data_IF_840264091877
#
_entry.id   IF_840264091877
#
_cell.length_a   1.000
_cell.length_b   1.000
_cell.length_c   1.000
_cell.angle_alpha   90.00
_cell.angle_beta   90.00
_cell.angle_gamma   90.00
#
_symmetry.space_group_name_H-M   'P 1'
#
loop_
_entity.id
_entity.type
_entity.pdbx_description
1 polymer ?
#
# COMPACT_ATOMS: atom_id res chain seq x y z
N UNK A 1 -36.07 8.21 -25.35
CA UNK A 1 -35.31 7.06 -25.07
C UNK A 1 -34.90 7.52 -23.95
N UNK A 2 -34.63 7.08 -22.86
CA UNK A 2 -34.18 7.24 -21.39
C UNK A 2 -32.60 6.52 -21.62
N UNK A 3 -31.97 7.40 -21.14
CA UNK A 3 -30.22 7.20 -20.96
C UNK A 3 -30.22 6.06 -20.28
N UNK A 4 -29.63 4.73 -20.70
CA UNK A 4 -28.96 3.60 -20.28
C UNK A 4 -27.54 4.36 -19.48
N UNK A 5 -28.11 4.48 -17.96
CA UNK A 5 -26.25 5.19 -17.76
C UNK A 5 -25.15 3.73 -17.04
N UNK A 6 -25.96 2.61 -16.91
CA UNK A 6 -24.78 1.55 -17.18
C UNK A 6 -24.27 1.41 -18.47
N UNK A 7 -25.02 1.39 -19.60
CA UNK A 7 -24.19 1.17 -20.48
C UNK A 7 -23.20 2.67 -20.89
N UNK A 8 -23.65 3.83 -20.68
CA UNK A 8 -22.58 4.68 -20.72
C UNK A 8 -21.41 4.93 -20.13
N UNK A 9 -21.85 4.18 -18.38
CA UNK A 9 -20.99 3.81 -17.45
C UNK A 9 -19.72 3.07 -18.43
N UNK A 10 -20.30 1.92 -19.04
CA UNK A 10 -19.32 1.12 -19.33
C UNK A 10 -18.56 1.73 -20.51
N UNK A 11 -19.41 1.95 -20.93
CA UNK A 11 -18.25 2.82 -22.10
C UNK A 11 -16.73 4.00 -21.91
N UNK A 12 -17.06 4.59 -20.87
CA UNK A 12 -16.38 5.42 -19.97
C UNK A 12 -15.25 4.55 -19.64
N UNK A 13 -15.51 3.17 -19.01
CA UNK A 13 -14.62 2.70 -18.18
C UNK A 13 -13.57 1.88 -19.83
N UNK A 14 -14.30 1.87 -20.48
CA UNK A 14 -13.00 1.41 -21.61
C UNK A 14 -12.12 2.40 -22.33
N UNK A 15 -12.94 3.64 -22.26
CA UNK A 15 -12.59 4.84 -22.45
C UNK A 15 -10.72 5.12 -21.43
N UNK A 16 -11.30 4.72 -20.42
CA UNK A 16 -10.14 5.11 -19.34
C UNK A 16 -9.00 3.69 -19.71
N UNK A 17 -9.69 2.65 -19.51
CA UNK A 17 -8.89 1.45 -19.84
C UNK A 17 -7.50 1.71 -21.40
N UNK A 18 -8.30 2.27 -22.57
CA UNK A 18 -7.56 2.65 -23.65
C UNK A 18 -6.88 3.43 -23.15
N UNK A 19 -7.18 4.48 -23.17
CA UNK A 19 -6.51 5.50 -22.79
C UNK A 19 -5.18 5.78 -21.41
N UNK A 20 -5.18 4.73 -20.60
CA UNK A 20 -4.49 4.36 -19.66
C UNK A 20 -4.60 5.66 -18.05
N UNK A 21 -5.75 6.00 -18.17
CA UNK A 21 -6.46 7.25 -17.44
C UNK A 21 -6.19 6.56 -15.97
N UNK A 22 -5.90 7.35 -14.79
CA UNK A 22 -5.97 6.61 -13.65
C UNK A 22 -7.43 7.27 -12.26
N UNK A 23 -7.96 8.28 -13.31
CA UNK A 23 -9.55 8.51 -12.57
C UNK A 23 -10.19 9.02 -13.35
N UNK A 24 -11.35 8.89 -13.55
CA UNK A 24 -13.07 9.51 -13.83
C UNK A 24 -13.13 10.00 -12.84
N UNK A 25 -13.89 11.48 -13.44
CA UNK A 25 -14.73 12.42 -12.53
C UNK A 25 -15.90 12.88 -13.59
N UNK A 26 -16.62 12.97 -12.62
CA UNK A 26 -18.18 13.62 -12.84
C UNK A 26 -18.45 14.71 -11.66
N UNK A 27 -18.57 15.76 -12.51
CA UNK A 27 -19.14 17.08 -11.79
C UNK A 27 -20.12 18.04 -12.82
N UNK A 28 -21.67 18.30 -11.91
CA UNK A 28 -22.22 19.17 -13.15
C UNK A 28 -21.98 20.37 -13.45
N UNK A 29 -22.15 20.91 -14.71
CA UNK A 29 -21.45 21.80 -15.61
C UNK A 29 -20.44 21.15 -16.26
N UNK A 30 -19.96 20.38 -16.10
CA UNK A 30 -18.72 19.32 -17.22
C UNK A 30 -19.16 18.56 -18.04
N UNK A 31 -18.18 18.44 -18.49
CA UNK A 31 -18.29 16.77 -19.37
C UNK A 31 -17.79 15.80 -18.22
N UNK A 32 -17.92 14.43 -18.52
CA UNK A 32 -16.99 13.56 -17.83
C UNK A 32 -15.61 13.34 -18.27
N UNK A 33 -14.57 13.92 -17.29
CA UNK A 33 -13.17 14.14 -17.25
C UNK A 33 -12.41 13.15 -16.90
N UNK A 34 -11.43 12.62 -17.46
CA UNK A 34 -10.21 11.36 -17.11
C UNK A 34 -9.26 12.09 -16.96
N UNK A 35 -8.11 11.62 -16.03
CA UNK A 35 -7.17 12.05 -15.91
C UNK A 35 -6.30 11.08 -15.99
N UNK A 36 -4.91 11.82 -17.59
CA UNK A 36 -4.23 10.89 -18.03
C UNK A 36 -2.57 11.50 -17.65
N UNK A 37 -1.79 10.72 -17.05
CA UNK A 37 -0.78 11.02 -16.98
C UNK A 37 -0.77 12.46 -15.78
N UNK A 38 -1.44 12.81 -15.14
CA UNK A 38 -1.48 13.57 -13.58
C UNK A 38 -2.55 14.73 -14.52
N UNK A 39 -2.90 14.51 -15.88
CA UNK A 39 -3.65 15.92 -16.25
C UNK A 39 -5.33 15.84 -16.77
N UNK A 40 -5.77 16.42 -16.43
CA UNK A 40 -7.48 16.18 -16.73
C UNK A 40 -8.01 16.79 -18.12
N UNK A 41 -8.73 15.92 -18.60
CA UNK A 41 -8.79 15.78 -20.18
C UNK A 41 -10.18 15.57 -20.03
N UNK A 42 -11.19 16.75 -20.76
CA UNK A 42 -12.60 16.06 -21.08
C UNK A 42 -12.93 15.49 -21.97
N UNK A 43 -13.65 14.62 -21.77
CA UNK A 43 -14.41 13.21 -22.80
C UNK A 43 -15.20 14.61 -23.68
N UNK A 44 -15.06 14.99 -24.68
CA UNK A 44 -15.89 16.14 -25.03
C UNK A 44 -17.06 15.69 -26.15
N UNK A 45 -16.81 14.32 -26.40
CA UNK A 45 -18.14 13.66 -27.19
C UNK A 45 -19.35 13.11 -26.22
N UNK A 46 -18.97 13.10 -24.71
CA UNK A 46 -20.21 12.77 -23.82
C UNK A 46 -21.10 14.04 -23.53
N UNK A 47 -21.96 14.01 -23.29
CA UNK A 47 -22.62 15.41 -23.22
C UNK A 47 -22.25 16.36 -21.73
N UNK A 48 -22.44 17.43 -21.01
CA UNK A 48 -22.28 18.12 -20.32
C UNK A 48 -23.17 17.46 -18.92
N UNK A 49 -22.78 17.20 -17.82
CA UNK A 49 -23.58 16.25 -16.55
C UNK A 49 -24.37 17.73 -15.67
N UNK A 50 -25.60 17.35 -15.49
CA UNK A 50 -26.67 17.72 -14.88
C UNK A 50 -26.52 16.88 -13.45
N UNK A 51 -27.43 17.60 -12.45
CA UNK A 51 -27.96 16.61 -11.05
C UNK A 51 -28.34 15.46 -11.23
N UNK A 52 -29.29 15.30 -12.32
CA UNK A 52 -29.94 14.15 -12.70
C UNK A 52 -29.34 13.13 -13.14
N UNK A 53 -28.16 13.42 -14.38
CA UNK A 53 -27.02 12.35 -15.13
C UNK A 53 -26.57 11.90 -13.80
N UNK A 54 -25.87 12.75 -12.51
CA UNK A 54 -24.90 12.19 -11.44
C UNK A 54 -25.85 11.13 -10.29
N UNK A 55 -26.68 11.80 -10.77
CA UNK A 55 -28.10 10.70 -9.42
C UNK A 55 -28.00 9.26 -10.14
N UNK A 56 -28.21 9.02 -11.30
CA UNK A 56 -28.35 7.92 -11.91
C UNK A 56 -27.02 7.27 -11.97
N UNK A 57 -26.04 8.39 -12.28
CA UNK A 57 -25.04 6.96 -12.31
C UNK A 57 -24.57 6.65 -10.94
N UNK A 58 -24.87 7.41 -9.62
CA UNK A 58 -24.50 7.01 -8.36
C UNK A 58 -25.00 5.89 -7.96
N UNK A 59 -26.49 5.54 -8.46
CA UNK A 59 -27.68 4.61 -8.61
C UNK A 59 -27.01 3.22 -8.91
N UNK A 60 -26.29 3.47 -9.78
CA UNK A 60 -25.23 2.59 -10.98
C UNK A 60 -24.40 1.86 -9.90
N UNK A 61 -23.49 2.90 -9.22
CA UNK A 61 -21.84 2.74 -8.73
C UNK A 61 -22.06 2.69 -6.96
N UNK A 62 -22.87 3.02 -6.53
CA UNK A 62 -23.58 2.57 -5.09
C UNK A 62 -24.26 1.42 -4.79
N UNK A 63 -24.62 1.09 -3.74
CA UNK A 63 -25.21 0.02 -2.84
C UNK A 63 -26.53 1.41 -2.18
N UNK A 64 -27.55 0.65 -1.84
CA UNK A 64 -28.72 1.49 -1.45
C UNK A 64 -28.48 2.49 -0.74
N UNK A 65 -27.25 1.37 0.62
CA UNK A 65 -26.97 1.98 1.84
C UNK A 65 -26.19 3.42 1.63
N UNK A 66 -25.09 3.16 0.67
CA UNK A 66 -24.00 4.18 0.64
C UNK A 66 -24.81 5.08 -0.18
N UNK A 67 -25.94 4.88 -1.20
CA UNK A 67 -26.47 6.02 -1.99
C UNK A 67 -27.53 7.02 -1.05
N UNK A 68 -28.16 6.04 0.24
CA UNK A 68 -29.44 7.11 0.83
C UNK A 68 -28.09 7.61 1.69
N UNK A 69 -27.02 7.69 1.98
CA UNK A 69 -25.85 8.52 2.70
C UNK A 69 -25.74 10.13 2.15
N UNK A 70 -25.36 9.32 0.73
CA UNK A 70 -24.97 10.67 -0.16
C UNK A 70 -26.36 11.41 -0.57
N UNK A 71 -27.20 10.84 -1.05
CA UNK A 71 -28.12 11.70 -0.72
C UNK A 71 -28.91 12.61 0.01
N UNK A 72 -28.37 11.96 1.53
CA UNK A 72 -28.69 12.79 2.87
C UNK A 72 -27.21 13.95 2.91
N UNK A 73 -25.94 13.97 2.14
CA UNK A 73 -25.36 14.73 1.77
C UNK A 73 -24.13 14.47 2.78
N UNK A 74 -24.23 12.92 3.10
CA UNK A 74 -22.86 12.84 3.55
C UNK A 74 -21.63 12.85 2.29
N UNK A 75 -20.46 12.91 2.81
CA UNK A 75 -19.33 12.10 1.70
C UNK A 75 -19.47 10.75 2.29
N UNK A 76 -19.47 9.95 1.06
CA UNK A 76 -19.29 8.58 0.82
C UNK A 76 -18.40 8.29 -0.09
N UNK A 77 -17.58 7.16 0.44
CA UNK A 77 -16.45 6.17 -0.23
C UNK A 77 -17.30 5.35 -0.34
N UNK A 78 -17.34 4.55 -1.55
CA UNK A 78 -17.62 3.14 -2.06
C UNK A 78 -16.57 2.60 -2.58
N UNK A 79 -16.66 1.45 -3.49
CA UNK A 79 -16.23 0.55 -4.24
C UNK A 79 -17.17 0.00 -5.12
N UNK A 80 -16.53 -0.27 -6.38
CA UNK A 80 -17.87 -0.77 -7.80
C UNK A 80 -16.77 -1.37 -8.61
N UNK A 81 -17.37 -2.29 -8.98
CA UNK A 81 -16.83 -3.30 -9.87
C UNK A 81 -17.93 -3.84 -10.81
N UNK A 82 -17.62 -3.69 -12.51
CA UNK A 82 -17.87 -3.87 -13.44
C UNK A 82 -18.11 -5.14 -13.87
N UNK A 83 -19.06 -5.68 -14.70
CA UNK A 83 -18.80 -7.39 -15.61
C UNK A 83 -17.44 -7.66 -15.77
N UNK A 84 -17.02 -6.67 -16.34
CA UNK A 84 -16.06 -6.95 -16.75
C UNK A 84 -14.16 -7.59 -16.00
N UNK A 85 -14.92 -7.10 -14.47
CA UNK A 85 -13.56 -7.39 -13.25
C UNK A 85 -12.93 -5.94 -12.93
N UNK A 86 -13.12 -4.52 -13.81
CA UNK A 86 -12.46 -3.14 -14.04
C UNK A 86 -13.03 -3.04 -12.49
N UNK A 87 -12.15 -2.76 -11.30
CA UNK A 87 -12.59 -2.21 -10.40
C UNK A 87 -12.15 -0.55 -9.79
N UNK A 88 -13.56 -0.39 -9.62
CA UNK A 88 -13.30 1.60 -9.16
C UNK A 88 -13.20 1.82 -7.44
N UNK A 89 -12.45 2.42 -6.96
CA UNK A 89 -12.70 3.00 -5.66
C UNK A 89 -13.35 4.39 -5.96
N UNK A 90 -14.55 5.01 -5.74
CA UNK A 90 -15.46 6.28 -5.75
C UNK A 90 -15.16 6.74 -4.30
N UNK A 91 -15.46 8.17 -4.33
CA UNK A 91 -15.51 9.13 -3.41
C UNK A 91 -17.22 9.79 -4.18
N UNK A 92 -18.33 10.37 -3.73
CA UNK A 92 -19.19 10.61 -3.67
C UNK A 92 -19.57 11.85 -2.85
N UNK A 93 -19.61 13.43 -3.26
CA UNK A 93 -19.81 14.58 -2.47
C UNK A 93 -20.45 14.85 -3.28
N UNK A 94 -20.79 16.51 -2.35
CA UNK A 94 -21.52 17.70 -2.91
C UNK A 94 -20.45 18.88 -2.71
N UNK A 95 -20.71 19.34 -3.77
CA UNK A 95 -19.66 20.57 -4.04
C UNK A 95 -20.70 22.03 -4.76
N UNK A 96 -20.74 23.33 -3.85
CA UNK A 96 -21.76 23.95 -4.00
C UNK A 96 -23.20 23.83 -4.46
N UNK A 97 -23.70 23.01 -3.20
CA UNK A 97 -25.28 22.20 -3.93
C UNK A 97 -25.51 21.58 -5.02
N UNK A 98 -24.17 21.03 -5.39
CA UNK A 98 -24.41 20.26 -6.30
C UNK A 98 -23.54 18.99 -6.31
N UNK A 99 -23.93 17.68 -6.76
CA UNK A 99 -23.47 16.20 -6.63
C UNK A 99 -22.57 16.26 -7.28
N UNK A 100 -21.30 15.41 -7.37
CA UNK A 100 -19.98 15.43 -7.36
C UNK A 100 -19.89 13.34 -7.44
N UNK A 101 -18.74 13.19 -8.21
CA UNK A 101 -18.55 11.77 -8.01
C UNK A 101 -16.68 11.28 -8.62
N UNK A 102 -16.06 11.42 -7.68
CA UNK A 102 -14.75 10.68 -8.23
C UNK A 102 -14.56 9.69 -8.15
N UNK A 103 -13.88 8.69 -9.18
CA UNK A 103 -13.34 7.21 -9.72
C UNK A 103 -12.09 7.27 -9.71
N UNK A 104 -11.28 6.51 -8.76
CA UNK A 104 -10.11 5.73 -9.34
C UNK A 104 -10.05 4.48 -9.71
N UNK A 105 -9.48 4.17 -10.80
CA UNK A 105 -8.97 2.71 -11.37
C UNK A 105 -8.41 2.21 -10.54
N UNK A 106 -9.07 0.92 -9.80
CA UNK A 106 -7.71 0.05 -8.84
C UNK A 106 -7.63 -1.00 -10.18
N UNK A 107 -6.11 -1.36 -10.17
CA UNK A 107 -5.29 -1.69 -11.00
C UNK A 107 -5.02 -3.45 -10.83
N UNK A 108 -5.98 -4.20 -11.83
CA UNK A 108 -5.77 -6.09 -11.55
C UNK A 108 -4.58 -6.33 -11.56
N UNK A 109 -3.42 -6.10 -12.15
CA UNK A 109 -2.45 -6.30 -12.58
C UNK A 109 -1.32 -6.02 -11.60
N UNK A 110 -0.83 -7.34 -11.29
CA UNK A 110 0.38 -7.30 -9.76
C UNK A 110 1.48 -7.59 -10.43
N UNK A 111 2.40 -6.45 -10.16
CA UNK A 111 4.00 -6.74 -10.58
C UNK A 111 4.87 -7.70 -10.02
N UNK A 112 5.38 -8.36 -10.85
CA UNK A 112 6.55 -9.53 -10.22
C UNK A 112 7.78 -8.53 -9.27
N UNK A 113 8.21 -9.05 -8.50
CA UNK A 113 9.33 -8.15 -8.04
C UNK A 113 10.28 -8.23 -8.85
N UNK A 114 11.00 -8.33 -9.98
CA UNK A 114 11.77 -7.88 -10.87
C UNK A 114 11.58 -6.64 -11.56
N UNK A 115 9.83 -7.05 -11.95
CA UNK A 115 9.57 -6.12 -12.83
C UNK A 115 9.41 -4.22 -12.22
N UNK A 116 9.45 -4.45 -10.62
CA UNK A 116 9.63 -3.29 -9.94
C UNK A 116 10.76 -3.11 -9.31
N UNK A 117 11.88 -4.07 -10.15
CA UNK A 117 13.24 -3.87 -9.76
C UNK A 117 13.99 -3.81 -8.01
N UNK A 118 12.86 -4.76 -7.93
CA UNK A 118 13.18 -5.12 -6.39
C UNK A 118 14.18 -6.16 -5.92
N UNK A 119 14.87 -6.25 -5.16
CA UNK A 119 15.60 -7.06 -4.86
C UNK A 119 15.62 -8.27 -4.66
N UNK A 120 15.94 -9.33 -5.28
CA UNK A 120 15.22 -10.98 -5.16
C UNK A 120 15.36 -11.58 -3.51
N UNK A 121 16.10 -11.04 -2.50
CA UNK A 121 16.00 -11.60 -1.10
C UNK A 121 14.58 -11.23 -0.26
N UNK A 122 14.17 -10.30 -0.89
CA UNK A 122 12.60 -9.91 -0.31
C UNK A 122 11.89 -11.38 -0.95
N UNK A 123 12.22 -12.71 -1.77
CA UNK A 123 11.81 -14.20 -1.40
C UNK A 123 11.95 -14.28 -0.03
N UNK A 124 12.96 -14.61 0.07
CA UNK A 124 12.95 -15.31 1.67
C UNK A 124 12.54 -14.74 2.49
N UNK A 125 11.46 -13.59 3.03
CA UNK A 125 10.29 -13.35 3.38
C UNK A 125 8.97 -13.90 3.09
N UNK A 126 8.54 -14.63 2.18
CA UNK A 126 7.19 -15.09 1.61
C UNK A 126 7.48 -16.58 1.88
N UNK A 127 8.85 -16.81 2.09
CA UNK A 127 9.05 -18.69 2.57
C UNK A 127 9.43 -18.57 3.67
N UNK A 128 8.66 -17.68 4.88
CA UNK A 128 9.25 -17.45 6.24
C UNK A 128 7.54 -18.30 6.65
N UNK A 129 7.24 -19.01 7.25
CA UNK A 129 6.41 -19.84 7.96
C UNK A 129 5.56 -18.95 9.23
N UNK A 130 6.75 -17.49 9.62
CA UNK A 130 5.44 -17.00 10.74
C UNK A 130 6.79 -15.38 11.18
N UNK A 131 6.02 -14.37 11.28
CA UNK A 131 6.98 -13.45 11.69
C UNK A 131 6.10 -11.96 10.93
N UNK A 132 7.09 -11.02 11.29
CA UNK A 132 6.65 -10.14 11.30
C UNK A 132 7.53 -8.58 10.36
N UNK A 133 7.31 -8.67 9.08
CA UNK A 133 7.36 -7.58 7.73
C UNK A 133 6.67 -6.73 7.73
N UNK A 134 7.82 -5.93 7.83
CA UNK A 134 7.36 -4.16 7.51
C UNK A 134 8.04 -3.48 6.28
N UNK A 135 7.19 -3.04 5.43
CA UNK A 135 7.33 -2.37 4.34
C UNK A 135 6.81 -0.80 4.68
N UNK A 136 7.94 0.21 4.26
CA UNK A 136 7.83 1.63 5.31
C UNK A 136 8.50 2.60 4.20
N UNK A 137 7.66 3.48 4.43
CA UNK A 137 8.16 5.22 3.51
C UNK A 137 7.27 6.04 3.75
N UNK A 138 7.37 7.24 3.08
CA UNK A 138 5.85 8.33 3.24
C UNK A 138 5.06 7.58 1.99
N UNK A 139 3.69 8.51 2.20
CA UNK A 139 2.84 7.87 1.06
C UNK A 139 3.12 8.37 -0.20
N UNK A 140 2.67 7.38 -0.89
CA UNK A 140 3.14 7.29 -2.51
C UNK A 140 4.03 6.83 -2.99
N UNK A 141 5.18 6.06 -1.79
CA UNK A 141 6.79 5.54 -2.51
C UNK A 141 6.55 4.10 -2.84
N UNK A 142 5.65 3.52 -3.30
CA UNK A 142 4.96 1.92 -3.64
C UNK A 142 5.02 0.64 -2.96
N UNK A 143 4.56 1.41 -1.20
CA UNK A 143 4.55 0.23 -0.21
C UNK A 143 3.31 -1.08 -0.52
N UNK A 144 2.21 -0.43 -1.14
CA UNK A 144 1.22 -1.20 -1.39
C UNK A 144 1.67 -2.25 -2.81
N UNK A 145 1.93 -1.71 -3.39
CA UNK A 145 2.60 -2.30 -4.76
C UNK A 145 3.96 -3.30 -4.42
N UNK A 146 4.75 -2.86 -3.56
CA UNK A 146 5.60 -4.10 -2.88
C UNK A 146 5.33 -5.38 -2.12
N UNK A 147 3.82 -4.86 -1.05
CA UNK A 147 3.67 -5.69 -0.67
C UNK A 147 2.54 -6.64 -1.17
N UNK A 148 1.74 -6.17 -2.42
CA UNK A 148 1.00 -6.65 -3.03
C UNK A 148 1.79 -7.70 -4.11
N UNK A 149 3.32 -7.26 -4.60
CA UNK A 149 4.27 -8.37 -5.06
C UNK A 149 4.39 -9.46 -4.08
N UNK A 150 4.90 -8.99 -2.73
CA UNK A 150 4.88 -10.58 -1.58
C UNK A 150 4.03 -11.29 -1.47
N UNK A 151 2.72 -10.68 -1.35
CA UNK A 151 1.69 -11.62 -1.49
C UNK A 151 1.31 -12.43 -2.40
N UNK A 152 1.04 -11.71 -3.74
CA UNK A 152 0.85 -12.27 -4.63
C UNK A 152 2.17 -13.35 -4.81
N UNK A 153 3.14 -13.81 -4.75
CA UNK A 153 3.91 -14.50 -4.65
C UNK A 153 4.16 -15.43 -3.58
N UNK A 154 3.32 -15.48 -2.18
CA UNK A 154 2.77 -16.38 -1.77
C UNK A 154 1.40 -17.01 -2.43
N UNK A 155 0.76 -16.41 -2.75
CA UNK A 155 -0.43 -16.82 -3.50
C UNK A 155 -0.08 -18.46 -4.84
N UNK A 156 0.88 -17.62 -5.11
CA UNK A 156 1.48 -18.79 -6.15
C UNK A 156 2.63 -19.74 -5.73
N UNK A 157 2.77 -19.57 -4.68
CA UNK A 157 3.89 -20.52 -4.24
C UNK A 157 3.45 -21.96 -3.06
N UNK A 158 2.23 -20.89 -2.28
CA UNK A 158 1.90 -21.63 -1.30
C UNK A 158 0.60 -22.14 -0.97
N UNK A 159 -0.24 -22.69 -0.51
CA UNK A 159 -1.56 -23.42 -0.43
C UNK A 159 -1.47 -23.14 1.15
N UNK A 160 -1.82 -21.35 1.44
CA UNK A 160 -2.06 -21.10 2.99
C UNK A 160 -3.52 -20.36 2.85
N UNK A 161 -3.94 -19.85 3.71
CA UNK A 161 -5.74 -19.05 3.83
C UNK A 161 -4.53 -17.53 4.02
N UNK A 162 -5.09 -16.79 3.55
CA UNK A 162 -4.22 -15.50 3.71
C UNK A 162 -5.28 -14.34 3.29
N UNK A 163 -5.47 -13.77 4.51
CA UNK A 163 -6.36 -12.84 4.79
C UNK A 163 -5.84 -11.16 4.69
N UNK A 164 -6.28 -10.61 4.29
CA UNK A 164 -5.94 -9.10 4.06
C UNK A 164 -7.06 -7.72 4.62
N UNK A 165 -6.97 -6.74 5.04
CA UNK A 165 -6.94 -5.72 6.11
C UNK A 165 -6.85 -4.56 5.67
N UNK A 166 -7.40 -3.72 4.80
CA UNK A 166 -6.85 -2.49 3.81
C UNK A 166 -8.39 -1.00 3.67
N UNK A 167 -7.91 -0.16 3.99
CA UNK A 167 -8.39 0.70 3.74
C UNK A 167 -8.24 1.85 2.77
N UNK A 168 -8.46 1.82 1.64
CA UNK A 168 -9.45 0.54 1.02
C UNK A 168 -8.53 -0.43 0.11
N UNK A 169 -9.22 -1.24 0.05
CA UNK A 169 -8.22 -2.41 -1.02
C UNK A 169 -7.49 -1.69 -2.39
N UNK A 170 -6.31 -2.14 -2.58
CA UNK A 170 -5.36 -1.19 -3.34
C UNK A 170 -5.20 -2.34 -4.53
N UNK A 171 -5.37 -3.29 -4.20
CA UNK A 171 -4.82 -4.21 -5.58
C UNK A 171 -5.59 -5.76 -5.45
N UNK A 172 -6.12 -6.41 -6.03
CA UNK A 172 -6.96 -7.28 -6.37
C UNK A 172 -6.20 -8.62 -6.47
N UNK A 173 -6.26 -9.54 -5.68
CA UNK A 173 -5.73 -11.03 -5.93
C UNK A 173 -6.38 -11.85 -6.70
N UNK A 174 -5.76 -12.42 -7.67
CA UNK A 174 -6.84 -13.46 -8.08
C UNK A 174 -5.97 -15.12 -7.75
N UNK A 175 -7.13 -15.79 -7.36
CA UNK A 175 -6.92 -16.38 -6.32
C UNK A 175 -6.07 -18.17 -7.50
N UNK A 176 -4.96 -18.48 -6.74
CA UNK A 176 -4.08 -19.60 -7.19
C UNK A 176 -3.79 -20.92 -6.67
N UNK A 177 -2.68 -20.56 -6.05
CA UNK A 177 -2.70 -21.65 -5.20
C UNK A 177 -3.02 -21.65 -3.07
N UNK A 178 -2.97 -20.33 -3.06
CA UNK A 178 -3.39 -19.77 -1.89
C UNK A 178 -5.05 -19.43 -1.87
N UNK A 179 -6.37 -19.64 -0.69
CA UNK A 179 -7.26 -18.86 -0.74
C UNK A 179 -6.82 -17.72 -0.09
N UNK A 180 -7.62 -15.84 -0.73
CA UNK A 180 -7.24 -15.23 -0.15
C UNK A 180 -8.76 -14.52 0.47
N UNK A 181 -8.89 -14.13 1.18
CA UNK A 181 -10.12 -13.37 1.76
C UNK A 181 -9.75 -11.89 2.05
N UNK A 182 -9.58 -10.84 1.29
CA UNK A 182 -9.47 -9.13 1.17
C UNK A 182 -11.17 -9.07 2.28
N UNK A 183 -10.66 -7.76 2.84
CA UNK A 183 -11.52 -7.41 3.88
C UNK A 183 -11.17 -5.72 3.55
N UNK A 184 -12.19 -4.86 2.89
CA UNK A 184 -12.20 -3.63 3.11
C UNK A 184 -13.12 -2.89 4.83
N UNK A 185 -12.57 -1.82 4.83
CA UNK A 185 -12.85 -0.92 6.00
C UNK A 185 -13.80 -0.59 5.92
N UNK A 186 -15.25 -0.21 6.81
CA UNK A 186 -16.49 0.59 6.46
C UNK A 186 -17.04 -0.71 5.20
N UNK A 187 -16.89 -1.55 4.94
CA UNK A 187 -17.53 -1.90 4.14
C UNK A 187 -17.76 -3.58 4.54
N UNK A 188 -16.68 -4.81 4.51
CA UNK A 188 -16.69 -5.88 5.06
C UNK A 188 -16.36 -5.53 6.51
N UNK A 189 -15.68 -4.67 7.30
CA UNK A 189 -15.67 -5.10 8.64
C UNK A 189 -15.33 -3.66 8.84
N UNK A 190 -15.62 -3.07 10.66
CA UNK A 190 -15.63 -1.85 11.33
C UNK A 190 -14.58 -0.92 11.25
N UNK A 191 -13.59 -1.71 11.74
CA UNK A 191 -12.59 -1.28 11.62
C UNK A 191 -11.03 -2.49 11.93
N UNK A 192 -10.13 -2.02 11.91
CA UNK A 192 -8.43 -3.06 11.72
C UNK A 192 -8.63 -3.47 12.78
N UNK A 193 -8.85 -3.07 14.00
CA UNK A 193 -8.58 -4.28 15.09
C UNK A 193 -9.59 -4.97 15.64
N UNK A 194 -10.92 -5.57 14.97
CA UNK A 194 -11.68 -5.87 14.55
C UNK A 194 -11.84 -7.15 13.87
N UNK A 195 -11.06 -6.99 12.56
CA UNK A 195 -11.23 -7.19 11.51
C UNK A 195 -9.89 -8.66 12.10
N UNK A 196 -8.23 -7.87 12.35
CA UNK A 196 -7.48 -8.58 12.45
C UNK A 196 -7.51 -9.77 13.87
N UNK A 197 -8.46 -9.26 14.78
CA UNK A 197 -8.76 -10.14 15.82
C UNK A 197 -9.95 -11.41 15.57
N UNK A 198 -10.80 -11.14 14.73
CA UNK A 198 -11.00 -11.85 13.97
C UNK A 198 -10.72 -13.07 12.89
N UNK A 199 -9.59 -12.81 12.35
CA UNK A 199 -8.90 -13.42 11.92
C UNK A 199 -8.10 -14.63 12.39
N UNK A 200 -7.43 -13.80 13.50
CA UNK A 200 -7.14 -15.45 14.34
C UNK A 200 -7.58 -16.94 14.33
N UNK A 201 -9.55 -16.58 14.20
CA UNK A 201 -10.72 -17.71 14.56
C UNK A 201 -10.74 -18.02 12.97
N UNK A 202 -9.90 -17.84 12.09
CA UNK A 202 -10.69 -17.90 9.95
C UNK A 202 -9.28 -18.85 9.96
N UNK A 203 -8.42 -19.79 10.57
CA UNK A 203 -7.36 -20.51 10.56
C UNK A 203 -6.43 -20.28 9.14
N UNK A 204 -6.04 -18.62 9.31
CA UNK A 204 -5.20 -17.62 8.61
C UNK A 204 -3.82 -18.35 9.10
N UNK A 205 -3.44 -18.26 7.80
CA UNK A 205 -1.61 -18.56 7.82
C UNK A 205 -0.42 -16.90 7.51
N UNK A 206 -0.91 -16.49 6.72
CA UNK A 206 -0.73 -15.10 6.04
C UNK A 206 -1.59 -14.24 6.29
N UNK A 207 -0.70 -13.08 7.48
CA UNK A 207 -2.07 -11.87 6.84
C UNK A 207 -1.22 -10.20 6.61
N UNK A 208 -1.81 -9.77 6.35
CA UNK A 208 -1.97 -8.27 5.35
C UNK A 208 -2.71 -7.03 6.39
N UNK A 209 -2.01 -6.49 6.74
CA UNK A 209 -2.80 -5.49 7.41
C UNK A 209 -2.44 -4.27 7.34
N UNK A 210 -3.35 -3.47 6.11
CA UNK A 210 -2.90 -1.93 5.25
C UNK A 210 -2.05 -1.30 6.56
N UNK A 211 -2.09 0.09 6.74
CA UNK A 211 -1.66 1.07 7.33
C UNK A 211 -1.74 0.86 9.09
N UNK A 212 -0.70 0.85 9.73
CA UNK A 212 -1.14 0.42 11.19
C UNK A 212 -1.12 1.86 12.01
N UNK A 213 -1.76 2.50 12.46
CA UNK A 213 -1.92 4.22 12.98
C UNK A 213 -2.25 4.11 13.98
N UNK A 214 -2.59 2.79 15.12
CA UNK A 214 -2.67 2.71 16.44
C UNK A 214 -2.32 1.74 17.43
N UNK A 215 -2.08 2.31 18.34
CA UNK A 215 -1.15 0.88 19.03
C UNK A 215 -2.25 -0.03 19.86
N UNK A 216 -3.34 -0.39 19.36
CA UNK A 216 -4.21 -1.26 19.30
C UNK A 216 -4.39 -2.75 18.02
N UNK A 217 -3.82 -1.70 16.82
CA UNK A 217 -3.90 -2.61 15.61
C UNK A 217 -1.95 -2.82 15.96
N UNK A 218 -1.36 -1.99 15.86
CA UNK A 218 0.13 -2.71 16.46
C UNK A 218 0.26 -3.92 17.48
N UNK A 219 -0.05 -3.52 18.92
CA UNK A 219 0.09 -4.67 19.24
C UNK A 219 -0.33 -5.91 19.16
N UNK A 220 -1.82 -6.03 18.55
CA UNK A 220 -2.32 -7.11 17.87
C UNK A 220 -1.93 -7.60 16.62
N UNK A 221 -1.26 -7.00 15.65
CA UNK A 221 -0.12 -7.58 14.49
C UNK A 221 1.86 -8.00 15.07
N UNK A 222 2.29 -7.39 16.03
CA UNK A 222 3.11 -8.21 16.84
C UNK A 222 2.75 -9.32 17.41
N UNK A 223 1.30 -9.54 17.95
CA UNK A 223 1.03 -10.52 18.46
C UNK A 223 0.53 -11.88 17.54
N UNK A 224 0.04 -11.52 16.54
CA UNK A 224 -0.08 -12.43 15.33
C UNK A 224 1.51 -12.96 14.94
N UNK A 225 2.13 -12.41 14.38
CA UNK A 225 3.15 -12.61 14.13
C UNK A 225 4.50 -13.25 14.99
N UNK A 226 4.07 -13.17 16.38
CA UNK A 226 4.51 -14.01 17.94
C UNK A 226 3.67 -15.20 17.82
N UNK A 227 2.59 -15.50 17.49
CA UNK A 227 1.41 -16.60 17.59
C UNK A 227 1.65 -17.66 16.58
N UNK A 228 2.83 -17.06 15.52
CA UNK A 228 2.68 -18.34 14.13
C UNK A 228 2.79 -17.64 13.15
N UNK A 229 1.94 -16.79 12.85
CA UNK A 229 1.37 -15.94 11.80
C UNK A 229 2.65 -15.47 10.85
N UNK A 230 2.45 -15.29 9.51
CA UNK A 230 3.49 -14.30 8.94
C UNK A 230 2.24 -12.87 8.54
N UNK A 231 2.71 -11.94 9.14
CA UNK A 231 2.26 -10.31 9.57
C UNK A 231 2.96 -10.01 8.31
N UNK A 232 2.22 -9.43 7.29
CA UNK A 232 2.82 -8.25 6.25
C UNK A 232 2.18 -6.39 6.96
N UNK A 233 3.04 -6.11 7.28
CA UNK A 233 2.06 -4.27 7.28
C UNK A 233 3.26 -3.00 6.90
N UNK A 234 2.61 -2.04 6.99
CA UNK A 234 3.02 -0.48 6.25
C UNK A 234 3.06 0.58 7.56
N UNK A 235 4.34 1.18 7.70
CA UNK A 235 4.27 2.62 8.49
C UNK A 235 4.47 3.64 7.40
N UNK A 236 4.49 4.81 7.71
CA UNK A 236 5.14 6.44 7.52
C UNK A 236 6.14 6.99 7.83
N UNK A 237 6.98 5.60 8.24
CA UNK A 237 8.34 6.15 8.66
C UNK A 237 9.44 6.23 7.48
N UNK A 238 10.79 6.79 7.52
CA UNK A 238 11.14 7.08 6.20
C UNK A 238 12.89 5.53 6.15
N UNK A 239 12.98 5.42 7.77
CA UNK A 239 13.54 4.42 7.92
C UNK A 239 13.67 3.15 8.99
N UNK A 240 14.66 2.21 8.69
CA UNK A 240 13.90 0.76 9.83
C UNK A 240 14.54 1.05 10.94
N UNK A 241 15.22 1.88 11.68
CA UNK A 241 15.62 2.73 12.90
C UNK A 241 14.91 3.38 13.64
N UNK A 242 13.85 4.15 12.30
CA UNK A 242 12.43 5.05 13.08
C UNK A 242 11.41 4.44 13.13
N UNK A 243 11.63 3.25 11.90
CA UNK A 243 9.82 2.18 12.40
C UNK A 243 9.91 1.63 13.53
N UNK A 244 11.16 1.42 13.79
CA UNK A 244 11.59 0.03 15.70
C UNK A 244 11.23 1.40 16.43
N UNK A 245 11.40 2.65 16.77
CA UNK A 245 11.04 3.89 17.53
C UNK A 245 9.96 4.08 17.57
N UNK A 246 9.21 4.32 16.50
CA UNK A 246 7.84 4.58 16.38
C UNK A 246 7.18 3.22 16.44
N UNK A 247 6.91 2.64 16.83
CA UNK A 247 6.27 1.51 17.15
C UNK A 247 5.97 1.53 18.69
N UNK A 248 7.54 1.49 18.88
CA UNK A 248 8.16 1.45 20.73
C UNK A 248 7.50 2.20 21.23
N UNK A 249 6.82 3.93 20.87
CA UNK A 249 6.81 5.05 21.45
C UNK A 249 4.97 5.36 21.19
N UNK A 250 4.87 4.37 20.48
CA UNK A 250 3.38 4.86 20.30
C UNK A 250 2.25 3.78 21.63
N UNK A 251 3.64 3.28 22.57
CA UNK A 251 2.40 2.09 23.66
C UNK A 251 3.19 3.25 24.68
N UNK A 252 2.23 3.61 25.69
CA UNK A 252 2.64 4.57 27.19
C UNK A 252 3.64 3.45 28.06
N UNK A 253 4.75 4.50 28.33
CA UNK A 253 5.72 4.29 29.43
C UNK A 253 5.79 2.72 30.17
N UNK A 254 4.85 2.46 30.67
CA UNK A 254 4.57 1.10 31.22
C UNK A 254 4.36 -0.15 30.40
N UNK A 255 4.36 0.02 28.93
CA UNK A 255 4.20 -0.90 28.18
C UNK A 255 5.04 -1.38 27.07
N UNK A 256 6.06 -0.01 27.13
CA UNK A 256 7.04 0.33 26.37
C UNK A 256 8.19 -0.79 25.92
N UNK A 257 8.62 -1.43 27.40
CA UNK A 257 9.77 -2.64 27.62
C UNK A 257 9.23 -4.06 26.76
N UNK A 258 7.55 -4.33 27.11
CA UNK A 258 6.79 -5.61 26.83
C UNK A 258 7.24 -5.63 25.17
N UNK A 259 6.34 -4.56 24.84
CA UNK A 259 6.27 -4.24 23.06
C UNK A 259 7.48 -4.63 22.73
N UNK A 260 8.74 -3.99 23.27
CA UNK A 260 10.62 -3.75 22.79
C UNK A 260 10.63 -5.15 22.33
N UNK A 261 10.39 -6.18 23.55
CA UNK A 261 10.82 -7.48 23.70
C UNK A 261 10.01 -8.76 22.76
N UNK A 262 8.62 -8.08 22.86
CA UNK A 262 8.23 -8.64 21.63
C UNK A 262 8.53 -8.25 20.33
N UNK A 263 8.14 -6.92 20.01
CA UNK A 263 9.12 -7.06 18.70
C UNK A 263 10.34 -7.62 18.29
N UNK A 264 10.99 -7.39 19.06
CA UNK A 264 12.79 -8.14 18.79
C UNK A 264 12.48 -9.55 18.50
N UNK A 265 11.21 -10.03 19.01
CA UNK A 265 11.42 -11.38 18.60
C UNK A 265 10.58 -12.13 17.43
N UNK A 266 9.56 -11.14 17.08
CA UNK A 266 8.36 -11.51 16.07
C UNK A 266 8.89 -10.59 14.86
N UNK A 267 10.18 -9.29 14.60
CA UNK A 267 10.29 -9.42 13.70
C UNK A 267 11.13 -9.72 12.65
N UNK A 268 11.11 -10.35 11.58
CA UNK A 268 11.86 -10.86 10.49
C UNK A 268 12.72 -9.28 9.73
N UNK A 269 11.52 -8.41 9.21
CA UNK A 269 12.72 -7.21 8.81
C UNK A 269 11.75 -5.79 8.36
N UNK A 270 12.70 -5.31 8.19
CA UNK A 270 12.05 -3.88 7.73
C UNK A 270 12.53 -3.43 5.93
N UNK A 271 11.90 -3.17 5.51
CA UNK A 271 12.22 -2.55 4.18
C UNK A 271 11.59 -1.50 3.51
N UNK A 272 12.29 -0.18 3.77
CA UNK A 272 12.03 1.23 3.81
C UNK A 272 12.69 1.29 2.16
N UNK A 273 11.87 2.13 1.20
CA UNK A 273 11.69 2.63 -0.01
C UNK A 273 11.52 3.81 -0.37
N UNK A 274 11.49 4.30 -1.42
CA UNK A 274 11.73 5.48 -2.40
C UNK A 274 11.82 5.35 -3.44
N UNK A 275 10.57 6.18 -4.28
CA UNK A 275 10.96 5.80 -5.25
C UNK A 275 11.39 7.57 -5.69
N UNK A 276 12.20 7.18 -6.97
CA UNK A 276 13.01 8.42 -7.40
C UNK A 276 13.11 8.69 -8.79
N UNK A 277 12.86 9.76 -9.21
CA UNK A 277 12.62 10.17 -10.57
C UNK A 277 13.99 9.40 -11.65
N UNK A 278 13.67 8.65 -12.35
CA UNK A 278 14.85 7.83 -13.41
C UNK A 278 15.07 8.55 -14.24
N UNK A 279 16.67 8.78 -14.53
CA UNK A 279 16.98 10.09 -16.02
C UNK A 279 16.07 9.13 -17.28
N UNK A 280 15.97 8.28 -17.45
CA UNK A 280 14.91 7.72 -18.68
C UNK A 280 13.78 8.18 -18.59
N UNK A 281 12.70 9.10 -17.62
CA UNK A 281 11.72 9.25 -17.44
C UNK A 281 11.14 7.76 -16.43
N UNK A 282 10.09 8.12 -15.84
CA UNK A 282 9.22 7.15 -14.56
C UNK A 282 9.85 7.53 -13.35
N UNK A 283 9.81 6.15 -12.47
CA UNK A 283 10.48 6.07 -11.53
C UNK A 283 10.87 4.78 -10.75
N UNK A 284 11.63 4.81 -10.21
CA UNK A 284 12.85 3.97 -9.80
C UNK A 284 13.01 3.33 -8.12
N UNK A 285 12.82 2.40 -7.67
CA UNK A 285 12.87 2.17 -6.29
C UNK A 285 14.38 2.39 -5.56
N UNK A 286 14.47 3.80 -4.63
CA UNK A 286 15.90 3.45 -3.96
C UNK A 286 15.01 2.36 -2.69
N UNK A 287 16.33 1.82 -1.56
CA UNK A 287 15.94 0.72 -0.80
C UNK A 287 16.63 1.10 0.38
N UNK A 288 16.58 0.43 1.21
CA UNK A 288 17.21 0.17 2.65
C UNK A 288 15.97 -1.08 3.37
N UNK A 289 16.89 -2.26 3.62
CA UNK A 289 16.30 -3.64 3.93
C UNK A 289 17.43 -3.79 5.51
N UNK A 290 16.60 -3.95 6.61
CA UNK A 290 16.74 -4.60 7.49
C UNK A 290 16.38 -6.11 7.90
N UNK A 291 17.20 -6.91 7.83
CA UNK A 291 16.73 -7.82 8.62
C UNK A 291 17.00 -8.02 9.81
N UNK A 292 16.11 -8.77 10.57
CA UNK A 292 16.12 -9.07 12.41
C UNK A 292 16.82 -9.91 12.43
N UNK A 293 18.38 -9.62 12.46
CA UNK A 293 18.81 -11.24 12.99
C UNK A 293 19.55 -11.44 14.44
N UNK A 294 19.87 -12.36 15.28
CA UNK A 294 20.57 -11.89 16.36
C UNK A 294 21.04 -10.32 17.17
N UNK A 295 21.66 -9.90 16.10
CA UNK A 295 22.41 -8.86 16.75
C UNK A 295 21.42 -7.70 16.81
N UNK A 296 20.34 -7.24 15.73
CA UNK A 296 19.50 -6.63 15.50
C UNK A 296 18.43 -6.88 16.42
N UNK A 297 18.14 -8.05 16.99
CA UNK A 297 17.52 -8.52 17.69
C UNK A 297 17.49 -8.01 19.21
N UNK A 298 18.62 -8.23 19.78
CA UNK A 298 19.64 -7.85 20.86
C UNK A 298 19.60 -6.10 20.86
N UNK A 299 19.81 -5.40 19.89
CA UNK A 299 20.13 -4.06 20.39
C UNK A 299 18.55 -3.25 20.15
N UNK A 300 17.70 -3.92 19.60
CA UNK A 300 15.89 -3.52 19.83
C UNK A 300 15.61 -4.12 21.71
N UNK A 301 15.86 -4.92 22.29
CA UNK A 301 15.38 -4.94 23.32
C UNK A 301 16.51 -4.58 24.51
N UNK A 302 17.61 -4.29 24.10
CA UNK A 302 18.22 -3.21 24.93
C UNK A 302 18.08 -2.03 24.60
N UNK A 303 17.37 -1.77 23.76
CA UNK A 303 16.75 -0.24 23.96
C UNK A 303 18.12 0.82 22.86
N UNK A 304 19.23 0.15 22.12
CA UNK A 304 20.24 0.81 21.16
C UNK A 304 19.54 0.68 19.36
N UNK A 305 18.61 1.20 19.10
CA UNK A 305 18.56 1.41 17.95
C UNK A 305 18.80 2.06 17.40
N UNK A 306 19.17 3.64 18.01
CA UNK A 306 20.73 4.10 17.01
C UNK A 306 21.80 3.75 16.59
N UNK A 307 21.96 2.50 16.74
CA UNK A 307 22.75 1.55 16.15
C UNK A 307 22.51 1.04 14.88
N UNK A 308 21.61 0.27 14.82
CA UNK A 308 20.83 -0.29 13.63
C UNK A 308 21.68 0.30 12.34
N UNK A 309 21.54 1.57 11.56
CA UNK A 309 21.94 2.06 11.12
C UNK A 309 23.60 1.82 10.83
N UNK A 310 24.29 1.25 11.37
CA UNK A 310 25.64 0.87 11.37
C UNK A 310 25.69 -0.84 10.98
N UNK A 311 24.97 -1.38 12.15
CA UNK A 311 24.54 -2.59 11.34
C UNK A 311 24.29 -2.83 10.19
N UNK A 312 22.64 -2.22 9.55
CA UNK A 312 22.72 -1.97 8.05
C UNK A 312 23.78 -2.03 7.32
N UNK A 313 24.95 -1.04 7.45
CA UNK A 313 25.64 -0.81 6.80
C UNK A 313 26.98 -1.74 6.47
N UNK A 314 27.05 -2.77 7.58
CA UNK A 314 27.77 -3.70 7.29
C UNK A 314 27.48 -4.79 7.81
N UNK A 315 26.52 -5.21 7.22
CA UNK A 315 25.43 -6.06 6.78
C UNK A 315 25.26 -6.98 5.94
N UNK A 316 25.73 -5.95 4.65
CA UNK A 316 26.14 -6.47 3.48
C UNK A 316 25.80 -8.11 3.13
N UNK A 317 26.73 -9.27 3.88
CA UNK A 317 26.97 -10.40 3.95
C UNK A 317 25.86 -10.88 4.24
N UNK A 318 24.82 -10.66 5.24
CA UNK A 318 23.71 -11.32 5.63
C UNK A 318 22.35 -11.09 4.84
N UNK A 319 22.44 -10.11 3.76
CA UNK A 319 21.86 -10.02 2.80
C UNK A 319 20.87 -8.37 3.01
N UNK A 320 21.27 -7.81 4.10
CA UNK A 320 21.16 -5.99 4.29
C UNK A 320 21.63 -5.06 3.44
N UNK A 321 20.46 -4.40 3.03
CA UNK A 321 20.83 -3.42 1.89
C UNK A 321 20.74 -1.77 2.75
N UNK A 322 22.00 -1.04 2.60
CA UNK A 322 21.86 0.33 3.10
C UNK A 322 21.68 1.82 1.57
N UNK A 323 20.64 2.30 2.32
CA UNK A 323 19.76 2.97 1.34
C UNK A 323 20.92 3.66 1.06
N UNK A 324 22.23 4.07 1.31
CA UNK A 324 23.12 5.16 0.21
C UNK A 324 23.90 4.25 -0.77
N UNK A 325 24.04 2.71 -0.40
CA UNK A 325 24.54 1.77 -0.86
C UNK A 325 23.91 1.57 -2.14
N UNK A 326 22.01 1.59 -2.30
CA UNK A 326 21.21 1.76 -3.54
C UNK A 326 21.30 3.01 -4.19
N UNK A 327 21.62 4.06 -3.73
CA UNK A 327 21.95 5.44 -4.58
C UNK A 327 23.21 5.50 -5.18
N UNK A 328 24.01 5.09 -4.68
CA UNK A 328 25.30 5.15 -5.10
C UNK A 328 25.44 4.32 -6.32
N UNK A 329 25.23 2.84 -6.19
CA UNK A 329 24.71 1.98 -7.72
C UNK A 329 23.61 2.47 -8.87
N UNK A 330 22.75 3.44 -8.10
CA UNK A 330 22.00 4.20 -9.39
C UNK A 330 22.62 5.15 -10.15
N UNK A 331 23.34 5.98 -9.29
CA UNK A 331 24.34 7.20 -9.87
C UNK A 331 25.63 6.28 -11.02
N UNK A 332 25.77 5.02 -10.28
CA UNK A 332 27.00 4.64 -10.95
C UNK A 332 26.35 3.80 -12.40
N UNK A 333 25.00 3.52 -12.34
CA UNK A 333 24.52 2.68 -13.88
C UNK A 333 23.87 4.15 -14.56
N UNK A 334 24.00 5.02 -14.08
CA UNK A 334 23.25 5.87 -14.72
C UNK A 334 21.60 6.27 -14.97
N UNK A 335 21.30 5.80 -13.94
CA UNK A 335 19.41 5.76 -13.49
C UNK A 335 19.46 7.03 -12.94
N UNK A 336 20.33 7.91 -11.69
CA UNK A 336 19.85 9.03 -11.76
C UNK A 336 21.40 9.92 -11.76
N UNK A 337 21.14 11.48 -11.75
CA UNK A 337 22.42 12.00 -11.17
C UNK A 337 22.50 11.90 -9.87
N UNK A 338 23.82 12.71 -9.64
CA UNK A 338 24.87 12.69 -8.16
C UNK A 338 23.77 14.17 -7.56
N UNK A 339 22.99 14.59 -8.05
CA UNK A 339 22.63 15.74 -7.33
C UNK A 339 21.01 15.24 -6.56
N UNK A 340 20.50 14.43 -7.64
CA UNK A 340 19.46 13.78 -6.80
C UNK A 340 19.60 12.64 -6.13
N UNK A 341 20.49 11.74 -5.98
CA UNK A 341 21.39 10.84 -5.31
C UNK A 341 21.20 11.82 -3.39
N UNK A 342 21.92 12.76 -3.73
CA UNK A 342 22.33 13.48 -2.52
C UNK A 342 20.90 14.10 -1.81
N UNK A 343 19.77 14.69 -2.54
CA UNK A 343 18.67 14.94 -1.79
C UNK A 343 17.63 14.13 -1.39
N UNK A 344 18.16 12.99 -1.69
CA UNK A 344 17.26 11.55 -1.14
C UNK A 344 18.46 10.77 0.15
N UNK A 345 19.72 11.07 -0.19
CA UNK A 345 20.20 10.18 0.88
C UNK A 345 19.74 11.04 2.29
N UNK A 346 19.44 10.27 3.45
CA UNK A 346 19.72 10.51 4.70
C UNK A 346 21.04 10.72 5.62
N UNK A 347 22.04 10.10 5.10
CA UNK A 347 23.38 10.67 4.98
C UNK A 347 24.43 11.00 4.28
N UNK A 348 24.10 11.80 3.94
CA UNK A 348 24.96 12.63 2.53
C UNK A 348 26.21 12.83 2.44
N UNK A 349 26.74 12.32 4.18
CA UNK A 349 28.40 12.26 4.03
C UNK A 349 28.79 11.03 3.78
N UNK A 350 27.99 10.13 4.06
CA UNK A 350 28.16 8.07 3.85
C UNK A 350 28.31 8.15 2.48
N UNK A 351 27.04 8.80 1.60
CA UNK A 351 26.81 8.41 0.53
C UNK A 351 28.40 9.34 -0.70
N UNK A 352 28.54 10.20 -0.35
CA UNK A 352 29.80 11.03 -0.99
C UNK A 352 31.39 10.00 -0.45
N UNK A 353 31.17 9.09 0.16
CA UNK A 353 32.21 7.93 0.28
C UNK A 353 32.11 6.73 -0.67
N UNK A 354 30.99 6.57 -1.38
CA UNK A 354 30.46 5.49 -1.89
C UNK A 354 30.73 6.03 -3.71
N UNK A 355 30.52 7.32 -4.09
CA UNK A 355 30.02 7.71 -5.45
C UNK A 355 31.56 8.47 -6.14
#
# INVERSE_FOLDING_TARGET
MAVNYKHELEVMIETILQEHASDLHFSVGAHPLIRVSGTLIPLAKKPILTNEDIDAFAKVLMRDDQYKRYIERDEVDFSYENEGGVRFRGNGFYQRGNMGIALRLIPNVIRTLDELKLPPILESFTDRPQGFFLCVGPVGQGKSTTLAAMINMINQKRADHIVTIEDPIEYVYEEDKALIDQREIGIDTKDFQTALNAAFRQDVDVILVGEMRNKETIGTAVTAAETGHLVFSTLHTNDAAQTINRIIDTFPAGQQDQIRVQLASSLIGIFSQRLIPHIAGGLMPAYELLINNSAVSNLIRENRVHEIPSVIETGLEQGMIDMNRTLARMVQNGDITVETAFSHSVNPKGLERLI
#
